data_IF_243089920564
#
_entry.id   IF_243089920564
#
_cell.length_a   1.000
_cell.length_b   1.000
_cell.length_c   1.000
_cell.angle_alpha   90.00
_cell.angle_beta   90.00
_cell.angle_gamma   90.00
#
_symmetry.space_group_name_H-M   'P 1'
#
loop_
_entity.id
_entity.type
_entity.pdbx_description
1 polymer ?
#
# COMPACT_ATOMS: atom_id res chain seq x y z
N UNK A 1 -31.36 -12.78 67.37
CA UNK A 1 -31.50 -11.75 66.68
C UNK A 1 -29.90 -11.85 65.68
N UNK A 2 -29.80 -12.17 64.39
CA UNK A 2 -28.55 -12.77 64.23
C UNK A 2 -27.93 -11.31 63.23
N UNK A 3 -27.50 -10.25 63.04
CA UNK A 3 -26.89 -9.27 62.18
C UNK A 3 -26.28 -9.85 61.48
N UNK A 4 -26.57 -9.98 60.19
CA UNK A 4 -26.54 -10.14 58.85
C UNK A 4 -25.21 -9.18 58.22
N UNK A 5 -24.29 -9.03 58.34
CA UNK A 5 -23.10 -8.31 57.72
C UNK A 5 -22.91 -8.67 56.69
N UNK A 6 -23.66 -7.69 55.65
CA UNK A 6 -23.73 -6.91 54.12
C UNK A 6 -22.06 -7.44 53.65
N UNK A 7 -21.37 -8.01 53.56
CA UNK A 7 -20.09 -7.89 52.40
C UNK A 7 -19.99 -7.16 51.38
N UNK A 8 -20.11 -5.96 51.18
CA UNK A 8 -20.00 -5.11 49.75
C UNK A 8 -18.58 -5.90 49.06
N UNK A 9 -18.65 -6.37 48.24
CA UNK A 9 -17.17 -6.68 47.38
C UNK A 9 -17.23 -5.39 46.33
N UNK A 10 -16.10 -4.95 46.22
CA UNK A 10 -15.71 -3.27 45.52
C UNK A 10 -14.98 -4.32 44.28
N UNK A 11 -15.57 -4.43 43.49
CA UNK A 11 -14.90 -4.47 41.87
C UNK A 11 -14.28 -3.40 42.07
N UNK A 12 -12.93 -3.73 42.11
CA UNK A 12 -11.79 -2.33 41.40
C UNK A 12 -11.93 -2.97 40.08
N UNK A 13 -12.23 -2.96 39.00
CA UNK A 13 -11.67 -3.24 37.20
C UNK A 13 -10.62 -2.16 37.27
N UNK A 14 -9.86 -3.18 37.58
CA UNK A 14 -8.27 -2.38 36.82
C UNK A 14 -8.20 -2.73 35.33
N UNK A 15 -8.65 -1.76 34.58
CA UNK A 15 -8.94 -1.07 33.28
C UNK A 15 -7.08 -1.23 32.83
N UNK A 16 -6.30 -2.45 32.84
CA UNK A 16 -5.15 -2.18 32.31
C UNK A 16 -5.40 -1.62 30.82
N UNK A 17 -5.43 -0.23 30.72
CA UNK A 17 -5.12 0.24 28.97
C UNK A 17 -3.54 -0.31 28.62
N UNK A 18 -3.70 -1.33 27.56
CA UNK A 18 -2.36 -1.46 26.83
C UNK A 18 -2.56 -0.08 26.30
N UNK A 19 -1.04 0.96 26.87
CA UNK A 19 -0.74 1.86 25.87
C UNK A 19 0.33 1.41 24.78
N UNK A 20 -0.50 0.61 23.75
CA UNK A 20 0.16 0.53 22.76
C UNK A 20 1.26 1.87 22.48
N UNK A 21 2.50 2.18 22.08
CA UNK A 21 3.12 2.95 22.09
C UNK A 21 2.66 3.95 20.77
N UNK A 22 2.20 4.81 20.12
CA UNK A 22 1.29 5.48 19.52
C UNK A 22 3.23 5.45 18.77
N UNK A 23 3.61 5.04 17.58
CA UNK A 23 4.32 4.61 17.05
C UNK A 23 4.30 6.29 16.22
N UNK A 24 4.65 7.36 16.29
CA UNK A 24 4.26 8.63 15.70
C UNK A 24 5.12 8.76 14.39
N UNK A 25 4.84 8.32 13.48
CA UNK A 25 5.30 8.54 11.97
C UNK A 25 6.18 9.46 12.14
N UNK A 26 7.47 8.80 11.82
CA UNK A 26 8.42 9.97 11.35
C UNK A 26 8.06 11.10 10.37
N UNK A 27 7.96 12.32 10.01
CA UNK A 27 7.80 12.60 8.62
C UNK A 27 8.77 12.43 7.80
N UNK A 28 7.97 12.00 6.48
CA UNK A 28 8.88 11.62 5.40
C UNK A 28 9.92 12.98 5.28
N UNK A 29 11.13 11.99 5.35
CA UNK A 29 12.38 13.29 5.13
C UNK A 29 12.75 13.21 3.60
N UNK A 30 12.47 14.22 2.93
CA UNK A 30 12.37 14.17 1.41
C UNK A 30 14.13 14.85 0.91
N UNK A 31 14.98 15.13 1.87
CA UNK A 31 16.23 16.01 1.61
C UNK A 31 17.06 15.06 2.20
N UNK A 32 16.78 13.83 2.71
CA UNK A 32 17.40 12.38 3.55
C UNK A 32 18.81 12.24 2.11
N UNK A 33 19.93 11.98 2.49
CA UNK A 33 20.71 11.33 1.88
C UNK A 33 21.14 10.56 2.05
N UNK A 34 21.37 9.28 1.18
CA UNK A 34 21.71 7.62 1.81
C UNK A 34 22.86 7.87 1.04
N UNK A 35 24.00 6.55 1.82
CA UNK A 35 24.75 6.42 0.98
C UNK A 35 24.92 5.28 0.19
N UNK A 36 25.65 4.17 -0.31
CA UNK A 36 25.02 3.66 -1.52
C UNK A 36 25.82 2.12 -0.91
N UNK A 37 24.93 1.48 -0.98
CA UNK A 37 25.48 -0.32 -0.36
C UNK A 37 25.31 -0.99 -1.76
N UNK A 38 26.16 -2.09 -1.92
CA UNK A 38 25.91 -3.40 -2.38
C UNK A 38 26.16 -4.22 -1.87
N UNK A 39 25.98 -5.83 -2.69
CA UNK A 39 26.23 -6.93 -1.70
C UNK A 39 27.49 -6.92 -1.51
N UNK A 40 27.84 -7.31 -0.32
CA UNK A 40 29.14 -7.52 0.26
C UNK A 40 30.23 -8.65 -0.42
N UNK A 41 29.81 -9.30 -1.66
CA UNK A 41 30.82 -10.27 -1.83
C UNK A 41 32.01 -9.36 -2.37
N UNK A 42 33.39 -10.26 -2.46
CA UNK A 42 34.64 -9.62 -2.61
C UNK A 42 34.20 -9.39 -4.27
N UNK A 43 35.21 -8.38 -4.49
CA UNK A 43 34.96 -7.86 -5.99
C UNK A 43 33.38 -7.58 -6.78
N UNK A 44 32.46 -7.25 -6.40
CA UNK A 44 31.30 -6.77 -6.37
C UNK A 44 31.48 -5.66 -7.06
N UNK A 45 30.78 -4.55 -8.12
CA UNK A 45 31.23 -3.75 -8.89
C UNK A 45 30.81 -2.83 -7.92
N UNK A 46 30.93 -1.42 -7.69
CA UNK A 46 30.26 -0.35 -6.75
C UNK A 46 28.95 0.16 -7.97
N UNK A 47 27.69 0.36 -7.06
CA UNK A 47 26.95 0.07 -8.12
C UNK A 47 26.82 1.85 -8.51
N UNK A 48 26.30 2.70 -9.37
CA UNK A 48 25.68 3.98 -9.74
C UNK A 48 25.71 4.63 -9.00
N UNK A 49 25.43 6.15 -8.78
CA UNK A 49 24.90 7.59 -8.10
C UNK A 49 24.29 7.62 -9.21
N UNK A 50 22.55 7.46 -8.61
CA UNK A 50 21.36 7.51 -9.25
C UNK A 50 20.84 8.85 -8.45
N UNK A 51 20.41 9.77 -9.66
CA UNK A 51 19.45 10.95 -8.57
C UNK A 51 18.81 10.45 -7.94
N UNK A 52 17.95 9.80 -8.39
CA UNK A 52 16.79 9.45 -6.92
C UNK A 52 17.42 9.13 -6.08
N UNK A 53 16.69 9.52 -4.37
CA UNK A 53 16.79 10.01 -3.27
C UNK A 53 17.03 8.66 -2.88
N UNK A 54 16.07 7.94 -3.04
CA UNK A 54 15.99 6.39 -2.74
C UNK A 54 16.34 5.14 -3.65
N UNK A 55 16.53 4.44 -3.48
CA UNK A 55 16.03 3.07 -4.48
C UNK A 55 16.90 1.93 -4.67
N UNK A 56 16.32 0.62 -5.15
CA UNK A 56 16.79 -0.51 -4.30
C UNK A 56 17.12 -1.26 -6.04
N UNK A 57 17.90 -2.48 -5.93
CA UNK A 57 17.82 -3.50 -7.14
C UNK A 57 18.08 -4.85 -6.30
N UNK A 58 16.75 -5.82 -6.94
CA UNK A 58 16.61 -7.04 -6.38
C UNK A 58 16.43 -8.23 -7.19
N UNK A 59 17.85 -9.41 -7.17
CA UNK A 59 17.50 -10.27 -7.77
C UNK A 59 15.58 -10.92 -7.91
N UNK A 60 14.94 -11.12 -8.84
CA UNK A 60 13.68 -11.02 -8.58
C UNK A 60 13.93 -12.84 -8.05
N UNK A 61 14.44 -13.58 -8.70
CA UNK A 61 13.92 -14.72 -8.43
C UNK A 61 14.66 -15.64 -6.66
N UNK A 62 16.17 -15.15 -6.58
CA UNK A 62 16.22 -14.80 -5.17
C UNK A 62 15.99 -14.27 -3.75
N UNK A 63 15.56 -12.93 -4.46
CA UNK A 63 15.46 -11.80 -3.26
C UNK A 63 16.40 -10.90 -2.89
N UNK A 64 17.54 -11.46 -3.62
CA UNK A 64 19.03 -11.15 -2.77
C UNK A 64 19.15 -9.41 -3.49
N UNK A 65 19.10 -8.77 -2.59
CA UNK A 65 19.89 -6.69 -2.86
C UNK A 65 20.97 -6.78 -3.21
N UNK A 66 21.08 -6.46 -4.44
CA UNK A 66 22.54 -6.04 -5.25
C UNK A 66 22.65 -4.74 -5.08
N UNK A 67 21.44 -3.73 -5.15
CA UNK A 67 21.77 -2.57 -5.04
C UNK A 67 20.99 -1.88 -3.76
N UNK A 68 21.23 -0.93 -3.42
CA UNK A 68 20.37 -0.28 -2.09
C UNK A 68 20.99 1.27 -1.88
N UNK A 69 20.16 2.25 -1.83
CA UNK A 69 20.06 3.61 -1.65
C UNK A 69 18.95 4.01 -0.78
N UNK A 70 19.08 3.79 1.18
CA UNK A 70 18.17 4.44 1.49
C UNK A 70 16.80 3.28 1.29
N UNK A 71 17.08 2.62 0.73
CA UNK A 71 15.33 1.30 -0.09
C UNK A 71 14.67 1.02 1.32
N UNK A 72 15.18 1.41 2.56
CA UNK A 72 14.09 0.82 3.79
C UNK A 72 13.55 2.07 3.88
N UNK A 73 14.05 3.18 3.73
CA UNK A 73 13.61 4.93 4.09
C UNK A 73 11.50 4.97 3.25
N UNK A 74 11.23 5.31 4.70
CA UNK A 74 9.83 5.61 4.14
C UNK A 74 9.30 6.85 2.78
N UNK A 75 8.76 6.83 2.02
CA UNK A 75 8.37 7.65 0.49
C UNK A 75 7.19 7.15 0.53
N UNK A 76 6.63 8.51 -0.07
CA UNK A 76 5.15 8.50 -0.61
C UNK A 76 5.51 7.49 -2.14
N UNK A 77 4.74 6.56 -2.71
CA UNK A 77 4.87 5.95 -3.38
C UNK A 77 4.19 6.51 -4.81
N UNK A 78 3.84 7.42 -5.05
CA UNK A 78 2.35 8.34 -5.94
C UNK A 78 1.75 6.50 -6.52
N UNK A 79 1.54 6.28 -7.43
CA UNK A 79 1.16 5.88 -8.87
C UNK A 79 1.94 4.44 -8.80
N UNK A 80 2.50 4.52 -7.80
CA UNK A 80 3.57 3.10 -7.97
C UNK A 80 2.76 2.32 -6.93
N UNK A 81 1.80 3.03 -6.35
CA UNK A 81 0.65 1.97 -5.59
C UNK A 81 0.06 0.84 -6.37
N UNK A 82 -0.28 1.56 -7.14
CA UNK A 82 -1.14 0.64 -8.40
C UNK A 82 -1.08 -0.75 -8.96
N UNK A 83 0.59 -1.03 -8.78
CA UNK A 83 1.10 -2.65 -8.50
C UNK A 83 0.43 -3.36 -7.31
N UNK A 84 0.04 -2.82 -6.17
CA UNK A 84 -0.17 -3.44 -4.85
C UNK A 84 -1.62 -3.50 -5.62
N UNK A 85 -2.60 -2.76 -6.16
CA UNK A 85 -3.78 -2.47 -6.42
C UNK A 85 -4.11 -4.05 -7.60
N UNK A 86 -3.21 -4.16 -8.50
CA UNK A 86 -2.84 -4.92 -9.56
C UNK A 86 -3.02 -6.30 -8.95
N UNK A 87 -1.76 -6.14 -8.36
CA UNK A 87 -2.00 -7.44 -7.55
C UNK A 87 -3.05 -8.03 -6.59
N UNK A 88 -3.53 -7.13 -6.17
CA UNK A 88 -5.01 -7.94 -5.56
C UNK A 88 -5.72 -8.07 -6.29
N UNK A 89 -6.30 -7.17 -7.66
CA UNK A 89 -7.32 -7.28 -8.10
C UNK A 89 -7.06 -8.71 -8.96
N UNK A 90 -5.73 -9.31 -9.23
CA UNK A 90 -5.74 -10.22 -10.23
C UNK A 90 -5.73 -11.64 -9.12
N UNK A 91 -5.49 -11.54 -7.92
CA UNK A 91 -5.63 -12.60 -6.95
C UNK A 91 -6.94 -12.28 -6.93
N UNK A 92 -7.84 -11.81 -6.61
CA UNK A 92 -9.49 -11.71 -6.10
C UNK A 92 -10.45 -11.74 -7.51
N UNK A 93 -10.56 -11.74 -9.04
CA UNK A 93 -11.54 -11.37 -10.04
C UNK A 93 -10.82 -12.23 -10.98
N UNK A 94 -11.47 -12.24 -11.45
CA UNK A 94 -11.40 -12.54 -13.37
C UNK A 94 -11.23 -11.88 -13.95
N UNK A 95 -10.70 -12.17 -14.71
CA UNK A 95 -10.49 -10.49 -16.29
C UNK A 95 -11.64 -10.75 -17.16
N UNK A 96 -12.70 -11.72 -17.03
CA UNK A 96 -14.03 -11.29 -17.83
C UNK A 96 -15.02 -11.15 -17.34
N UNK A 97 -14.83 -10.95 -16.13
CA UNK A 97 -15.59 -10.16 -14.85
C UNK A 97 -16.17 -8.25 -15.61
N UNK A 98 -17.07 -8.38 -15.36
CA UNK A 98 -18.11 -7.04 -15.37
C UNK A 98 -17.80 -5.83 -14.38
N UNK A 99 -16.52 -5.07 -13.97
CA UNK A 99 -16.99 -3.87 -13.35
C UNK A 99 -17.42 -2.52 -13.89
N UNK A 100 -18.58 -1.98 -13.25
CA UNK A 100 -19.55 -1.10 -13.46
C UNK A 100 -19.12 0.10 -12.26
N UNK A 101 -18.78 1.07 -12.99
CA UNK A 101 -18.57 2.11 -12.55
C UNK A 101 -20.04 3.23 -11.56
N UNK A 102 -19.39 3.31 -10.18
CA UNK A 102 -19.97 4.28 -9.01
C UNK A 102 -19.71 5.70 -9.44
N UNK A 103 -20.48 6.40 -8.11
CA UNK A 103 -20.02 7.66 -7.55
C UNK A 103 -18.43 7.62 -7.63
N UNK A 104 -18.02 6.46 -6.75
CA UNK A 104 -17.15 5.88 -5.94
C UNK A 104 -15.37 6.05 -7.33
N UNK A 105 -15.51 5.68 -8.67
CA UNK A 105 -14.69 5.60 -9.61
C UNK A 105 -14.81 6.51 -10.27
N UNK A 106 -16.00 7.60 -10.68
CA UNK A 106 -16.15 8.79 -10.75
C UNK A 106 -15.61 10.04 -10.50
N UNK A 107 -15.76 10.11 -9.47
CA UNK A 107 -15.22 11.02 -7.91
C UNK A 107 -13.68 11.47 -8.72
N UNK A 108 -12.75 10.22 -9.14
CA UNK A 108 -11.65 10.61 -9.19
C UNK A 108 -11.00 10.73 -10.77
N UNK A 109 -12.21 11.62 -11.68
CA UNK A 109 -12.55 11.84 -13.03
C UNK A 109 -12.02 13.59 -12.68
N UNK A 110 -10.77 14.00 -12.24
CA UNK A 110 -10.63 15.36 -12.59
C UNK A 110 -9.62 15.87 -13.52
N UNK A 111 -9.73 16.85 -13.78
CA UNK A 111 -8.28 17.50 -14.83
C UNK A 111 -6.95 17.41 -14.34
N UNK A 112 -6.60 17.43 -12.95
CA UNK A 112 -5.67 17.24 -12.24
C UNK A 112 -5.00 15.66 -11.96
N UNK A 113 -6.02 15.01 -12.83
CA UNK A 113 -5.99 13.48 -12.23
C UNK A 113 -5.48 12.49 -13.61
N UNK A 114 -4.61 11.72 -12.83
CA UNK A 114 -4.60 10.83 -14.39
C UNK A 114 -5.89 9.78 -14.25
N UNK A 115 -6.86 9.62 -15.30
CA UNK A 115 -7.89 9.08 -15.72
C UNK A 115 -8.59 8.53 -16.88
N UNK A 116 -9.23 7.83 -17.29
CA UNK A 116 -9.98 7.46 -18.41
C UNK A 116 -11.39 8.12 -18.89
N UNK A 117 -11.50 8.93 -17.74
CA UNK A 117 -13.39 9.52 -18.19
C UNK A 117 -14.33 8.81 -18.12
N UNK A 118 -13.83 7.96 -17.40
CA UNK A 118 -15.29 7.05 -16.86
C UNK A 118 -16.77 7.74 -16.34
N UNK A 119 -17.68 7.06 -17.06
CA UNK A 119 -18.84 7.94 -16.17
C UNK A 119 -19.65 6.80 -15.33
N UNK A 120 -20.74 7.11 -14.44
CA UNK A 120 -21.38 6.05 -13.53
C UNK A 120 -22.36 5.69 -14.58
N UNK A 121 -22.43 4.10 -13.91
CA UNK A 121 -23.36 3.07 -14.85
C UNK A 121 -22.34 2.67 -16.29
N UNK A 122 -21.52 3.25 -16.47
CA UNK A 122 -20.50 2.52 -17.55
C UNK A 122 -19.86 1.27 -17.21
N UNK A 123 -19.87 0.26 -17.93
CA UNK A 123 -18.88 -1.38 -17.81
C UNK A 123 -17.56 -1.43 -18.29
N UNK A 124 -17.06 -1.61 -17.92
CA UNK A 124 -16.10 -2.55 -18.33
C UNK A 124 -15.67 -3.59 -17.95
N UNK A 125 -14.81 -4.80 -18.62
CA UNK A 125 -14.32 -5.63 -17.92
C UNK A 125 -13.02 -5.16 -17.28
N UNK A 126 -12.75 -6.51 -16.11
CA UNK A 126 -11.66 -6.85 -15.17
C UNK A 126 -10.15 -6.41 -16.08
N UNK A 127 -10.20 -6.96 -17.32
CA UNK A 127 -9.02 -6.96 -18.08
C UNK A 127 -8.98 -5.56 -18.36
N UNK A 128 -10.07 -4.95 -19.25
CA UNK A 128 -9.89 -3.47 -19.93
C UNK A 128 -9.56 -2.58 -18.03
N UNK A 129 -9.86 -2.83 -17.04
CA UNK A 129 -10.18 -2.35 -16.04
C UNK A 129 -8.40 -2.20 -15.68
N UNK A 130 -7.60 -3.13 -15.57
CA UNK A 130 -6.06 -3.34 -15.26
C UNK A 130 -5.49 -3.15 -16.17
N UNK A 131 -5.46 -2.91 -17.20
CA UNK A 131 -5.09 -2.19 -18.66
C UNK A 131 -4.84 -1.17 -18.30
N UNK A 132 -6.31 -0.51 -18.20
CA UNK A 132 -5.94 1.13 -18.00
C UNK A 132 -5.75 1.51 -16.62
N UNK A 133 -5.57 0.81 -15.48
CA UNK A 133 -4.95 0.98 -14.31
C UNK A 133 -3.16 1.04 -14.54
N UNK A 134 -2.68 0.24 -15.50
CA UNK A 134 -1.14 0.31 -15.37
C UNK A 134 -0.93 1.25 -16.88
N UNK A 135 -1.15 1.15 -17.73
CA UNK A 135 -0.91 1.93 -18.85
C UNK A 135 -1.21 3.44 -18.54
N UNK A 136 -2.51 3.83 -18.30
CA UNK A 136 -2.66 5.27 -18.35
C UNK A 136 -2.83 5.56 -16.57
N UNK A 137 -2.45 4.57 -15.92
CA UNK A 137 -2.52 4.86 -14.74
C UNK A 137 -3.89 5.63 -13.84
N UNK A 138 -5.10 4.82 -13.85
CA UNK A 138 -6.16 5.51 -14.23
C UNK A 138 -6.57 5.53 -12.47
N UNK A 139 -7.01 6.68 -12.04
CA UNK A 139 -7.17 6.90 -10.84
C UNK A 139 -8.68 6.40 -10.68
N UNK A 140 -9.79 6.85 -11.24
CA UNK A 140 -11.22 6.43 -11.62
C UNK A 140 -11.33 5.11 -11.91
N UNK A 141 -10.21 4.38 -12.31
CA UNK A 141 -10.46 3.09 -12.13
C UNK A 141 -9.86 2.29 -11.18
N UNK A 142 -8.62 2.71 -10.70
CA UNK A 142 -8.23 2.73 -9.43
C UNK A 142 -9.36 2.02 -8.26
N UNK A 143 -9.84 3.47 -8.04
CA UNK A 143 -11.27 3.53 -6.85
C UNK A 143 -12.41 2.73 -6.94
N UNK A 144 -12.32 2.21 -8.42
CA UNK A 144 -13.55 1.41 -9.03
C UNK A 144 -13.35 -0.26 -8.83
N UNK A 145 -12.69 -0.84 -8.86
CA UNK A 145 -11.39 -1.84 -8.95
C UNK A 145 -11.78 -2.20 -7.54
N UNK A 146 -10.88 -1.46 -6.55
CA UNK A 146 -10.95 -0.91 -5.05
C UNK A 146 -12.76 -1.45 -4.39
N UNK A 147 -13.31 -0.82 -4.90
CA UNK A 147 -15.14 -0.79 -4.17
C UNK A 147 -15.69 -1.85 -4.80
N UNK A 148 -15.44 -2.43 -5.88
CA UNK A 148 -15.53 -3.34 -6.73
C UNK A 148 -15.34 -4.92 -5.97
N UNK A 149 -14.08 -4.95 -5.92
CA UNK A 149 -13.49 -6.30 -5.25
C UNK A 149 -14.09 -6.26 -3.68
N UNK A 150 -13.56 -5.54 -2.93
CA UNK A 150 -13.89 -4.83 -1.53
C UNK A 150 -15.21 -4.71 -1.27
N UNK A 151 -16.08 -4.75 -1.94
CA UNK A 151 -17.57 -3.59 -1.45
C UNK A 151 -17.16 -2.63 -0.90
N UNK A 152 -16.75 -2.07 -0.43
CA UNK A 152 -15.77 -0.43 -0.12
C UNK A 152 -14.46 -0.48 -0.68
N UNK A 153 -14.16 1.21 -0.77
CA UNK A 153 -12.97 1.34 -0.86
C UNK A 153 -12.08 0.99 0.20
N UNK A 154 -12.26 1.15 1.06
CA UNK A 154 -11.84 0.93 2.44
C UNK A 154 -11.36 -0.41 2.74
N UNK A 155 -12.48 -1.28 2.54
CA UNK A 155 -11.77 -2.99 2.66
C UNK A 155 -11.07 -3.60 2.07
N UNK A 156 -11.03 -2.83 0.50
CA UNK A 156 -9.92 -2.82 -0.59
C UNK A 156 -8.56 -2.71 0.21
N UNK A 157 -8.63 -1.17 0.48
CA UNK A 157 -7.09 -0.57 0.97
C UNK A 157 -6.94 -1.81 2.60
N UNK A 158 -7.50 -2.57 3.13
CA UNK A 158 -7.58 -3.75 4.18
C UNK A 158 -6.92 -4.80 3.75
N UNK A 159 -7.27 -5.38 2.43
CA UNK A 159 -6.77 -6.23 1.76
C UNK A 159 -5.24 -6.07 1.22
N UNK A 160 -5.03 -4.50 0.80
CA UNK A 160 -3.62 -3.92 0.28
C UNK A 160 -2.72 -4.04 1.74
N UNK A 161 -2.64 -3.60 2.76
CA UNK A 161 -2.44 -3.41 3.77
C UNK A 161 -2.09 -5.40 4.40
N UNK A 162 -2.73 -5.91 4.30
CA UNK A 162 -2.89 -7.38 4.79
C UNK A 162 -2.21 -7.74 3.97
N UNK A 163 -2.30 -7.88 2.58
CA UNK A 163 -1.02 -8.38 1.49
C UNK A 163 -0.30 -7.98 1.70
N UNK A 164 0.29 -6.62 2.17
CA UNK A 164 1.83 -6.21 2.08
C UNK A 164 1.89 -6.42 2.82
N UNK A 165 1.83 -6.91 4.31
CA UNK A 165 1.95 -7.98 5.56
C UNK A 165 2.71 -9.01 5.32
N UNK A 166 1.71 -10.00 4.75
CA UNK A 166 2.01 -11.06 4.05
C UNK A 166 3.21 -11.64 3.29
N UNK A 167 3.72 -10.37 2.63
CA UNK A 167 4.98 -10.25 1.30
C UNK A 167 5.96 -9.88 2.42
N UNK A 168 5.55 -9.24 3.09
CA UNK A 168 6.69 -9.15 4.68
C UNK A 168 7.13 -7.61 3.90
N UNK A 169 6.50 -6.79 3.87
CA UNK A 169 6.59 -5.30 3.62
C UNK A 169 6.36 -4.90 5.27
N UNK A 170 7.58 -3.97 5.55
CA UNK A 170 7.68 -3.42 7.08
C UNK A 170 7.61 -2.16 7.38
N UNK A 171 7.74 -1.14 6.10
CA UNK A 171 7.95 0.35 5.67
C UNK A 171 6.48 0.52 5.01
N UNK A 172 5.70 -0.23 4.85
CA UNK A 172 4.43 -0.02 3.65
C UNK A 172 3.29 0.33 4.56
N UNK A 173 2.27 1.62 4.69
CA UNK A 173 0.58 1.36 4.28
C UNK A 173 0.32 2.02 3.53
N UNK A 174 -0.90 2.04 2.82
CA UNK A 174 -1.50 2.04 2.36
C UNK A 174 -2.48 2.65 2.82
N UNK A 175 -3.45 4.13 2.30
CA UNK A 175 -4.70 5.06 2.74
C UNK A 175 -5.61 5.08 1.29
N UNK A 176 -4.58 4.60 0.17
CA UNK A 176 -5.74 4.61 -0.95
C UNK A 176 -5.36 3.39 -2.33
N UNK A 177 -5.85 3.07 -3.28
CA UNK A 177 -6.21 2.21 -4.36
C UNK A 177 -5.02 2.73 -5.26
N UNK A 178 -4.53 4.34 -5.50
CA UNK A 178 -4.09 4.95 -6.65
C UNK A 178 -2.93 5.38 -6.09
N UNK A 179 -2.37 6.13 -5.27
CA UNK A 179 -1.18 6.62 -4.41
C UNK A 179 -1.54 8.32 -4.83
N UNK A 180 -2.90 8.85 -4.94
CA UNK A 180 -3.43 10.12 -3.70
C UNK A 180 -2.51 10.59 -2.86
N UNK A 181 -2.02 11.67 -2.61
CA UNK A 181 -1.71 12.12 -1.70
C UNK A 181 -2.32 11.92 0.09
N UNK A 182 -1.78 11.35 0.20
CA UNK A 182 -2.27 10.86 1.88
C UNK A 182 -1.02 10.94 2.85
N UNK A 183 -1.01 11.30 3.96
CA UNK A 183 0.13 11.33 4.85
C UNK A 183 0.29 10.12 5.52
N UNK A 184 -1.04 9.06 5.79
CA UNK A 184 -0.39 7.95 6.12
C UNK A 184 -0.01 6.96 5.09
N UNK A 185 0.01 7.71 3.76
CA UNK A 185 0.31 6.67 2.51
C UNK A 185 1.40 6.73 2.26
N UNK A 186 2.16 5.41 2.56
CA UNK A 186 3.84 5.40 2.38
C UNK A 186 4.57 3.84 1.96
N UNK A 187 5.14 4.07 1.49
CA UNK A 187 5.91 2.98 1.06
C UNK A 187 7.50 2.99 1.24
N UNK A 188 8.70 1.97 0.94
CA UNK A 188 9.82 1.86 0.92
C UNK A 188 10.44 1.36 -0.34
N UNK A 189 11.41 1.75 -1.12
CA UNK A 189 11.73 0.74 -2.42
C UNK A 189 12.13 -0.50 -1.84
N UNK A 190 12.11 -1.32 -1.23
CA UNK A 190 12.71 -2.23 -0.67
C UNK A 190 11.13 -3.17 -0.85
N UNK A 191 10.41 -2.27 -0.14
CA UNK A 191 8.68 -3.33 0.08
C UNK A 191 8.00 -2.97 -1.30
N UNK A 192 8.40 -1.87 -2.08
CA UNK A 192 7.82 -2.01 -3.78
C UNK A 192 8.74 -3.24 -4.38
N UNK A 193 9.52 -3.19 -4.34
CA UNK A 193 10.20 -4.27 -4.95
C UNK A 193 9.50 -5.80 -4.41
N UNK A 194 9.41 -6.10 -3.36
CA UNK A 194 8.98 -7.05 -2.47
C UNK A 194 7.54 -7.69 -3.43
N UNK A 195 6.86 -6.16 -3.63
CA UNK A 195 5.10 -6.43 -4.03
C UNK A 195 5.54 -6.57 -5.30
N UNK A 196 6.63 -6.25 -5.88
CA UNK A 196 6.64 -6.12 -7.67
C UNK A 196 6.94 -7.76 -8.18
N UNK A 197 7.80 -8.28 -6.91
CA UNK A 197 8.48 -9.74 -7.64
C UNK A 197 7.03 -10.65 -7.00
N UNK A 198 6.20 -10.49 -6.29
CA UNK A 198 4.90 -10.92 -6.13
C UNK A 198 4.15 -11.19 -7.45
N UNK A 199 4.09 -10.22 -8.13
CA UNK A 199 2.98 -10.17 -9.18
C UNK A 199 3.73 -10.49 -10.30
#
# INVERSE_FOLDING_TARGET
>A
MKKIKKLLAVFASVSVALMLPLQTMAAVDLNAKYDISTNQIQGWPAGPDITSDTGILMDAATGVVLYNKGGDEQRYPASITKIMTLLVAVENSTMDEKVTFTETGVRNVTADSSNIGTKVGEVLTMEDCLYALIIQSANDVAAQIAEHIGGTEQAFIDMMNQRASEIGCTNTHFANSSGLPDDNHYSSARDMALIFREG
#
